data_IF_602923508634
#
_entry.id   IF_602923508634
#
_cell.length_a   1.000
_cell.length_b   1.000
_cell.length_c   1.000
_cell.angle_alpha   90.00
_cell.angle_beta   90.00
_cell.angle_gamma   90.00
#
_symmetry.space_group_name_H-M   'P 1'
#
loop_
_entity.id
_entity.type
_entity.pdbx_description
1 polymer ?
#
# COMPACT_ATOMS: atom_id res chain seq x y z
N UNK A 1 12.50 22.46 -12.11
CA UNK A 1 11.75 22.08 -11.15
C UNK A 1 10.53 23.20 -11.19
N UNK A 2 9.41 22.76 -11.95
CA UNK A 2 8.01 23.60 -12.06
C UNK A 2 7.27 23.73 -10.54
N UNK A 3 7.39 23.11 -9.50
CA UNK A 3 6.61 23.08 -8.45
C UNK A 3 5.86 22.88 -8.40
N UNK A 4 5.07 21.64 -9.13
CA UNK A 4 3.81 20.64 -9.03
C UNK A 4 3.95 19.55 -9.21
N UNK A 5 2.80 19.31 -8.75
CA UNK A 5 2.49 17.75 -8.34
C UNK A 5 1.19 17.75 -9.02
N UNK A 6 1.10 16.76 -9.59
CA UNK A 6 -0.15 15.54 -10.37
C UNK A 6 -0.96 14.74 -9.38
N UNK A 7 -2.33 14.89 -9.62
CA UNK A 7 -2.74 13.30 -8.58
C UNK A 7 -3.55 12.81 -9.31
N UNK A 8 -3.13 11.38 -9.86
CA UNK A 8 -3.75 10.87 -10.50
C UNK A 8 -5.49 10.38 -9.75
N UNK A 9 -6.35 9.91 -11.21
CA UNK A 9 -8.06 9.31 -10.41
C UNK A 9 -8.35 9.13 -11.70
N UNK A 10 -9.09 7.90 -11.49
CA UNK A 10 -10.12 7.38 -12.55
C UNK A 10 -11.58 7.78 -12.65
N UNK A 11 -12.25 7.67 -13.43
CA UNK A 11 -14.06 7.86 -12.89
C UNK A 11 -14.54 7.16 -12.69
N UNK A 12 -15.47 6.70 -12.01
CA UNK A 12 -16.16 5.62 -11.14
C UNK A 12 -15.00 4.76 -10.00
N UNK A 13 -15.95 3.74 -9.50
CA UNK A 13 -15.67 3.19 -8.44
C UNK A 13 -16.22 3.70 -7.46
N UNK A 14 -16.66 2.52 -5.92
CA UNK A 14 -17.51 2.64 -5.03
C UNK A 14 -16.61 3.80 -3.94
N UNK A 15 -15.35 4.16 -4.10
CA UNK A 15 -14.48 4.86 -3.32
C UNK A 15 -14.44 6.62 -3.73
N UNK A 16 -15.36 6.87 -4.72
CA UNK A 16 -15.67 8.24 -5.16
C UNK A 16 -16.71 8.79 -4.72
N UNK A 17 -17.10 10.28 -4.44
CA UNK A 17 -17.63 11.04 -3.81
C UNK A 17 -18.65 11.66 -5.23
N UNK A 18 -19.48 12.41 -5.01
CA UNK A 18 -20.54 13.35 -6.39
C UNK A 18 -19.31 14.49 -6.86
N UNK A 19 -18.40 14.38 -6.26
CA UNK A 19 -17.26 15.09 -7.09
C UNK A 19 -16.78 14.31 -7.77
N UNK A 20 -16.34 13.16 -7.99
CA UNK A 20 -15.99 12.11 -8.89
C UNK A 20 -14.77 11.63 -8.08
N UNK A 21 -14.36 12.52 -6.89
CA UNK A 21 -13.12 12.13 -6.45
C UNK A 21 -12.94 11.30 -4.89
N UNK A 22 -12.06 10.59 -4.70
CA UNK A 22 -11.75 10.21 -3.45
C UNK A 22 -12.18 11.07 -2.76
N UNK A 23 -12.50 10.94 -1.33
CA UNK A 23 -12.69 11.86 -0.02
C UNK A 23 -11.13 12.53 0.59
N UNK A 24 -10.25 11.81 -0.25
CA UNK A 24 -8.75 12.16 0.71
C UNK A 24 -8.26 12.55 -0.21
N UNK A 25 -8.62 12.48 -1.89
CA UNK A 25 -8.08 13.96 -2.92
C UNK A 25 -7.84 14.66 -2.76
N UNK A 26 -9.09 15.67 -2.59
CA UNK A 26 -8.75 17.34 -2.73
C UNK A 26 -8.42 17.52 -1.32
N UNK A 27 -8.33 16.77 -0.44
CA UNK A 27 -7.66 17.34 1.13
C UNK A 27 -5.92 17.29 0.61
N UNK A 28 -5.62 16.33 0.08
CA UNK A 28 -4.21 15.96 -0.50
C UNK A 28 -3.71 17.65 -1.45
N UNK A 29 -4.67 17.26 -2.41
CA UNK A 29 -4.06 18.69 -3.66
C UNK A 29 -4.30 20.06 -2.56
N UNK A 30 -5.41 20.09 -1.66
CA UNK A 30 -5.35 21.37 -1.18
C UNK A 30 -4.08 21.96 -0.04
N UNK A 31 -4.40 20.31 0.48
CA UNK A 31 -2.37 20.59 1.27
C UNK A 31 -1.30 20.65 0.42
N UNK A 32 -1.29 20.25 -0.59
CA UNK A 32 -0.15 20.57 -1.64
C UNK A 32 0.05 22.16 -2.07
N UNK A 33 -1.21 22.71 -1.83
CA UNK A 33 -1.30 24.10 -2.50
C UNK A 33 -0.81 25.20 -1.42
N UNK A 34 -1.27 24.68 -0.18
CA UNK A 34 -0.85 25.64 1.29
C UNK A 34 0.12 25.37 1.36
N UNK A 35 1.01 24.44 0.73
CA UNK A 35 3.01 25.04 0.94
C UNK A 35 3.10 25.29 -0.30
N UNK A 36 2.46 26.29 -1.13
CA UNK A 36 2.77 27.04 -1.87
C UNK A 36 3.55 26.39 -3.49
N UNK A 37 3.10 24.67 -3.40
CA UNK A 37 3.07 23.98 -4.64
C UNK A 37 1.80 24.04 -5.62
N UNK A 38 2.09 24.30 -6.93
CA UNK A 38 1.06 23.96 -7.69
C UNK A 38 0.57 21.90 -7.48
N UNK A 39 -1.04 21.97 -7.61
CA UNK A 39 -1.57 20.68 -7.61
C UNK A 39 -2.69 20.78 -8.58
N UNK A 40 -3.11 19.55 -9.46
CA UNK A 40 -3.99 19.41 -10.35
C UNK A 40 -4.70 17.90 -9.91
N UNK A 41 -5.44 17.68 -10.01
CA UNK A 41 -6.43 16.43 -10.50
C UNK A 41 -6.74 15.79 -11.99
N UNK A 42 -5.92 14.67 -12.24
CA UNK A 42 -5.70 14.55 -13.76
C UNK A 42 -6.28 12.70 -13.99
N UNK A 43 -7.11 12.44 -14.64
CA UNK A 43 -8.20 11.57 -14.97
C UNK A 43 -7.44 11.01 -16.09
N UNK A 44 -7.07 9.42 -15.82
CA UNK A 44 -6.24 8.31 -16.99
C UNK A 44 -7.57 7.60 -17.52
N UNK A 45 -7.72 7.76 -18.63
CA UNK A 45 -8.02 7.04 -19.26
C UNK A 45 -7.07 6.59 -20.86
N UNK A 46 -7.57 5.19 -20.86
CA UNK A 46 -6.38 4.40 -22.11
C UNK A 46 -6.18 5.41 -23.21
N UNK A 47 -7.29 5.78 -23.77
CA UNK A 47 -7.05 6.97 -25.39
C UNK A 47 -6.15 8.23 -24.71
N UNK A 48 -6.25 8.59 -23.28
CA UNK A 48 -5.42 9.68 -23.24
C UNK A 48 -4.18 9.53 -23.08
N UNK A 49 -3.67 8.13 -23.11
CA UNK A 49 -2.66 8.01 -22.37
C UNK A 49 -1.12 9.09 -22.94
N UNK A 50 -1.23 9.23 -24.31
CA UNK A 50 0.14 9.93 -24.29
C UNK A 50 0.17 11.36 -24.50
N UNK A 51 -1.56 11.83 -24.54
CA UNK A 51 -1.55 13.40 -23.83
C UNK A 51 -0.93 13.23 -22.61
N UNK A 52 -1.34 12.48 -21.58
CA UNK A 52 -1.48 12.92 -20.17
C UNK A 52 0.21 12.66 -19.99
N UNK A 53 0.86 11.80 -20.69
CA UNK A 53 2.46 11.32 -20.60
C UNK A 53 2.87 12.84 -20.73
N UNK A 54 2.68 13.15 -22.50
CA UNK A 54 2.98 14.80 -22.98
C UNK A 54 2.67 15.95 -21.69
N UNK A 55 1.66 16.19 -21.16
CA UNK A 55 1.27 17.28 -20.37
C UNK A 55 1.74 17.36 -19.16
N UNK A 56 1.50 16.00 -18.69
CA UNK A 56 2.36 15.66 -17.42
C UNK A 56 3.96 15.77 -17.04
N UNK A 57 4.50 14.97 -18.07
CA UNK A 57 6.58 15.47 -18.13
C UNK A 57 6.95 16.64 -18.19
N UNK A 58 5.55 17.83 -18.89
CA UNK A 58 6.12 18.82 -19.59
C UNK A 58 6.06 20.18 -18.30
N UNK A 59 4.99 19.23 -17.15
CA UNK A 59 4.50 20.29 -16.24
C UNK A 59 4.47 20.06 -14.54
N UNK A 60 4.59 18.86 -14.39
CA UNK A 60 4.78 18.11 -13.64
C UNK A 60 6.23 17.79 -12.77
N UNK A 61 6.84 17.74 -11.54
CA UNK A 61 7.93 16.98 -10.97
C UNK A 61 8.05 15.94 -10.38
N UNK A 62 6.49 15.29 -9.74
CA UNK A 62 6.35 14.54 -8.93
C UNK A 62 4.50 13.76 -9.40
N UNK A 63 4.29 12.63 -9.25
CA UNK A 63 3.26 12.35 -9.38
C UNK A 63 2.02 11.76 -7.85
N UNK A 64 1.18 11.69 -7.47
CA UNK A 64 0.67 10.61 -6.32
C UNK A 64 -0.47 9.72 -7.61
N UNK A 65 -0.94 8.74 -7.30
CA UNK A 65 -1.22 7.90 -7.79
C UNK A 65 -2.86 7.74 -6.20
N UNK A 66 -3.85 8.43 -6.52
CA UNK A 66 -4.62 8.01 -5.86
C UNK A 66 -5.94 6.76 -6.44
N UNK A 67 -5.22 6.09 -7.70
CA UNK A 67 -6.23 5.21 -8.24
C UNK A 67 -5.90 3.93 -7.88
N UNK A 68 -7.37 3.12 -7.85
CA UNK A 68 -7.48 1.49 -7.15
C UNK A 68 -7.68 0.74 -8.44
N UNK A 69 -6.29 0.13 -8.46
CA UNK A 69 -6.13 -0.71 -9.89
C UNK A 69 -7.48 -1.64 -10.37
N UNK A 70 -8.18 -1.87 -9.68
CA UNK A 70 -9.31 -2.51 -10.05
C UNK A 70 -10.39 -1.58 -10.51
N UNK A 71 -10.15 -0.20 -10.30
CA UNK A 71 -11.03 0.62 -11.18
C UNK A 71 -10.89 0.86 -12.79
N UNK A 72 -9.49 0.57 -12.97
CA UNK A 72 -8.53 1.38 -14.10
C UNK A 72 -9.27 0.00 -15.23
N UNK A 73 -9.47 1.71 -15.86
CA UNK A 73 -10.42 0.88 -17.82
C UNK A 73 -9.70 0.01 -18.51
N UNK A 74 -10.07 -0.85 -18.76
CA UNK A 74 -9.47 -2.27 -19.56
C UNK A 74 -8.18 -2.55 -19.14
N UNK A 75 -8.39 -2.58 -17.46
CA UNK A 75 -7.00 -3.12 -16.56
C UNK A 75 -5.57 -2.14 -16.36
N UNK A 76 -4.93 -2.48 -15.57
CA UNK A 76 -3.97 -1.83 -14.89
C UNK A 76 -2.86 -1.50 -15.85
N UNK A 77 -2.55 -2.41 -16.77
CA UNK A 77 -1.48 -2.66 -17.35
C UNK A 77 -1.08 -1.55 -18.07
N UNK A 78 -1.78 -0.50 -18.44
CA UNK A 78 -2.01 0.64 -19.56
C UNK A 78 -1.27 2.22 -18.32
N UNK A 79 -1.98 1.98 -17.41
CA UNK A 79 -1.97 2.90 -16.16
C UNK A 79 -0.64 2.65 -15.73
N UNK A 80 -0.32 1.47 -15.62
CA UNK A 80 1.45 1.26 -14.90
C UNK A 80 2.58 1.44 -16.20
N UNK A 81 2.20 1.39 -17.26
CA UNK A 81 3.30 1.56 -18.13
C UNK A 81 3.20 3.45 -18.44
N UNK A 82 2.04 4.47 -18.36
CA UNK A 82 2.22 5.63 -18.09
C UNK A 82 3.19 6.13 -16.98
N UNK A 83 2.96 5.43 -15.78
CA UNK A 83 3.40 5.66 -14.17
C UNK A 83 5.09 5.41 -14.62
N UNK A 84 5.49 4.28 -15.33
CA UNK A 84 6.61 3.75 -15.13
C UNK A 84 7.56 4.99 -16.46
N UNK A 85 7.00 5.44 -17.72
CA UNK A 85 7.20 6.52 -18.50
C UNK A 85 7.98 7.55 -17.41
N UNK A 86 6.72 7.93 -16.93
CA UNK A 86 6.60 9.98 -15.96
C UNK A 86 7.73 9.62 -15.10
N UNK A 87 8.31 8.15 -13.99
CA UNK A 87 9.07 8.25 -13.85
C UNK A 87 10.62 7.90 -14.19
N UNK A 88 10.63 7.19 -15.23
CA UNK A 88 11.89 6.31 -15.90
C UNK A 88 12.48 7.53 -17.22
N UNK A 89 11.43 7.89 -17.85
CA UNK A 89 11.77 8.64 -19.00
C UNK A 89 11.68 10.15 -19.29
N UNK A 90 10.39 11.04 -18.24
CA UNK A 90 10.44 11.75 -18.16
C UNK A 90 11.16 12.64 -16.54
N UNK A 91 11.75 11.59 -15.91
CA UNK A 91 12.18 12.04 -14.82
C UNK A 91 11.98 12.37 -13.46
N UNK A 92 10.10 12.26 -13.43
CA UNK A 92 9.21 12.55 -12.38
C UNK A 92 9.51 11.74 -11.22
N UNK A 93 9.61 12.30 -9.98
CA UNK A 93 9.24 11.46 -8.80
C UNK A 93 7.96 10.75 -8.25
N UNK A 94 8.24 9.73 -8.53
CA UNK A 94 6.91 8.59 -7.75
C UNK A 94 6.63 8.90 -6.72
N UNK A 95 5.24 8.86 -6.35
CA UNK A 95 4.72 8.71 -5.04
C UNK A 95 4.47 7.25 -4.53
N UNK A 96 4.00 6.42 -5.31
CA UNK A 96 4.17 5.12 -5.41
C UNK A 96 4.23 4.75 -6.80
N UNK A 97 5.43 4.23 -6.98
CA UNK A 97 5.95 4.02 -8.55
C UNK A 97 5.48 2.49 -8.61
N UNK A 98 4.83 2.02 -9.91
CA UNK A 98 4.28 0.58 -10.33
C UNK A 98 4.84 -0.55 -9.59
N UNK A 99 6.84 -0.45 -9.40
CA UNK A 99 7.78 -1.72 -8.86
C UNK A 99 7.34 -1.73 -7.67
N UNK A 100 6.94 -0.55 -6.87
CA UNK A 100 6.85 0.03 -5.21
C UNK A 100 5.30 -0.88 -5.49
N UNK A 101 4.56 -0.33 -6.25
CA UNK A 101 3.41 -1.43 -5.89
C UNK A 101 3.00 -2.67 -6.19
N UNK A 102 3.88 -3.10 -7.18
CA UNK A 102 3.62 -4.64 -7.17
C UNK A 102 4.88 -5.28 -5.69
N UNK A 103 5.98 -4.73 -5.54
CA UNK A 103 6.76 -5.26 -4.77
C UNK A 103 6.31 -5.25 -3.16
N UNK A 104 5.77 -4.11 -2.53
CA UNK A 104 5.35 -3.90 -1.43
C UNK A 104 4.10 -4.90 -1.27
N UNK A 105 2.71 -4.77 -2.22
CA UNK A 105 1.45 -4.72 -2.54
C UNK A 105 1.42 -6.22 -2.98
N UNK A 106 2.56 -6.90 -3.81
CA UNK A 106 2.13 -8.35 -3.37
C UNK A 106 2.45 -9.04 -2.24
N UNK A 107 1.42 -10.62 -2.40
CA UNK A 107 1.04 -11.12 -0.95
C UNK A 107 2.25 -11.96 -0.76
N UNK A 108 3.22 -12.14 -1.98
CA UNK A 108 4.57 -12.98 -1.94
C UNK A 108 5.49 -11.72 -1.17
N UNK A 109 5.50 -10.91 -0.24
CA UNK A 109 6.36 -9.76 0.36
C UNK A 109 6.44 -10.67 1.76
N UNK A 110 5.16 -11.51 2.00
CA UNK A 110 5.62 -12.12 3.13
C UNK A 110 6.65 -13.25 3.82
N UNK A 111 6.66 -14.01 1.89
CA UNK A 111 7.35 -14.69 1.62
C UNK A 111 8.76 -14.44 1.72
N UNK A 112 8.92 -13.39 0.92
CA UNK A 112 10.26 -12.58 0.98
C UNK A 112 10.98 -12.17 1.99
N UNK A 113 10.09 -11.83 2.70
CA UNK A 113 10.29 -11.55 4.41
C UNK A 113 10.55 -12.86 5.78
N UNK A 114 10.28 -13.96 5.48
CA UNK A 114 10.28 -15.13 5.75
C UNK A 114 11.72 -15.39 7.17
N UNK A 115 12.68 -14.78 6.49
CA UNK A 115 14.05 -15.07 7.04
C UNK A 115 14.63 -14.03 7.85
N UNK A 116 13.33 -13.15 8.30
CA UNK A 116 12.85 -11.68 9.13
C UNK A 116 12.12 -12.78 10.92
N UNK A 117 12.13 -12.09 11.60
CA UNK A 117 11.19 -12.28 13.09
C UNK A 117 10.00 -11.44 12.94
N UNK A 118 9.66 -11.14 11.73
CA UNK A 118 8.60 -11.01 11.26
C UNK A 118 7.61 -11.84 10.25
N UNK A 119 7.56 -12.80 9.62
CA UNK A 119 7.04 -13.46 9.07
C UNK A 119 7.52 -14.99 9.42
N UNK A 120 6.46 -15.93 9.73
CA UNK A 120 6.73 -17.07 10.13
C UNK A 120 7.74 -17.80 9.25
N UNK A 121 8.78 -18.89 9.18
CA UNK A 121 9.90 -19.61 8.60
C UNK A 121 9.27 -20.29 7.26
N UNK A 122 7.94 -20.65 7.72
CA UNK A 122 7.23 -21.98 7.09
C UNK A 122 6.28 -21.14 6.27
N UNK A 123 6.36 -20.09 6.22
CA UNK A 123 5.59 -19.33 5.23
C UNK A 123 5.79 -19.62 2.92
N UNK A 124 5.18 -19.97 2.38
CA UNK A 124 5.44 -19.84 0.99
C UNK A 124 4.81 -19.51 0.09
N UNK A 125 5.04 -19.24 -1.18
CA UNK A 125 3.82 -19.13 -2.55
C UNK A 125 4.54 -20.10 -3.04
N UNK A 126 2.97 -20.37 -3.82
CA UNK A 126 3.05 -21.40 -5.22
C UNK A 126 2.62 -20.51 -6.23
N UNK A 127 3.74 -20.78 -7.38
CA UNK A 127 3.36 -20.01 -8.28
C UNK A 127 2.92 -20.94 -9.57
N UNK A 128 3.01 -22.39 -9.41
CA UNK A 128 2.00 -23.13 -10.22
C UNK A 128 1.28 -24.16 -9.42
N UNK A 129 0.23 -24.67 -10.15
CA UNK A 129 -0.23 -25.75 -9.94
C UNK A 129 -0.17 -27.26 -8.72
N UNK A 130 1.22 -27.36 -10.06
CA UNK A 130 1.68 -28.73 -9.66
C UNK A 130 2.77 -28.73 -8.24
N UNK A 131 3.16 -27.68 -7.84
CA UNK A 131 4.20 -27.51 -6.71
C UNK A 131 3.15 -27.17 -5.42
N UNK A 132 1.92 -26.60 -6.09
CA UNK A 132 0.49 -25.92 -5.05
C UNK A 132 0.43 -27.43 -4.60
N UNK A 133 -0.40 -28.47 -5.35
CA UNK A 133 -0.63 -29.68 -5.01
C UNK A 133 0.24 -30.84 -4.81
N UNK A 134 1.39 -30.44 -5.61
CA UNK A 134 2.94 -32.01 -4.03
C UNK A 134 3.70 -31.18 -2.95
N UNK A 135 2.71 -29.93 -2.63
CA UNK A 135 3.36 -29.34 -1.27
C UNK A 135 2.24 -29.21 0.07
N UNK A 136 1.19 -28.65 -0.76
CA UNK A 136 0.16 -28.77 0.35
C UNK A 136 -0.41 -29.20 1.78
N UNK A 137 -0.67 -30.70 0.97
CA UNK A 137 -0.51 -32.00 1.87
C UNK A 137 -0.07 -32.26 2.87
N UNK A 138 1.33 -31.53 2.68
CA UNK A 138 2.37 -31.83 3.70
C UNK A 138 2.55 -30.67 4.54
N UNK A 139 2.51 -29.34 4.14
CA UNK A 139 2.05 -28.05 4.90
C UNK A 139 1.41 -28.20 5.75
N UNK A 140 -0.23 -28.71 5.31
CA UNK A 140 -1.50 -28.96 5.95
C UNK A 140 -1.31 -29.80 7.64
N UNK A 141 -0.21 -30.67 7.56
CA UNK A 141 -0.13 -32.02 8.05
C UNK A 141 1.22 -31.06 10.04
N UNK A 142 1.27 -29.75 9.86
CA UNK A 142 2.17 -29.37 10.41
C UNK A 142 0.82 -28.43 11.90
N UNK A 143 -0.34 -28.34 10.84
CA UNK A 143 -1.59 -28.19 11.44
C UNK A 143 -2.09 -27.16 10.63
N UNK A 144 -2.89 -25.91 11.08
CA UNK A 144 -4.38 -24.80 10.44
C UNK A 144 -3.07 -23.93 9.59
N UNK A 145 -3.41 -23.74 8.20
CA UNK A 145 -3.24 -23.14 7.58
C UNK A 145 -3.80 -21.99 6.76
N UNK A 146 -3.53 -20.74 6.67
CA UNK A 146 -4.42 -20.07 6.31
C UNK A 146 -3.46 -19.39 4.53
N UNK A 147 -4.66 -19.80 3.59
CA UNK A 147 -4.37 -19.71 2.34
C UNK A 147 -4.93 -18.31 1.52
N UNK A 148 -3.92 -17.33 0.45
CA UNK A 148 -4.24 -16.26 0.64
C UNK A 148 -3.81 -15.83 -0.88
N UNK A 149 -4.53 -15.59 -1.61
CA UNK A 149 -4.67 -15.63 -3.23
C UNK A 149 -4.09 -14.00 -3.29
N UNK A 150 -3.14 -13.61 -4.06
CA UNK A 150 -2.53 -12.23 -4.76
C UNK A 150 -3.29 -11.47 -4.42
N UNK A 151 -4.33 -11.15 -5.65
CA UNK A 151 -5.21 -10.41 -5.71
C UNK A 151 -6.05 -10.02 -4.98
N UNK A 152 -6.57 -9.29 -3.92
CA UNK A 152 -7.97 -9.73 -3.08
C UNK A 152 -8.16 -8.96 -2.45
N UNK A 153 -9.78 -8.11 -1.88
CA UNK A 153 -9.46 -7.46 -0.93
C UNK A 153 -10.86 -7.82 -0.06
N UNK A 154 -10.58 -6.96 1.12
CA UNK A 154 -11.76 -7.50 1.91
C UNK A 154 -11.77 -8.82 2.28
N UNK A 155 -10.89 -9.98 2.49
CA UNK A 155 -10.93 -11.28 2.66
C UNK A 155 -10.96 -12.13 1.55
N UNK A 156 -11.39 -11.45 0.31
CA UNK A 156 -11.85 -12.44 -0.64
C UNK A 156 -10.17 -13.36 -0.79
N UNK A 157 -10.57 -14.56 -1.24
CA UNK A 157 -9.28 -15.58 -1.54
C UNK A 157 -8.63 -15.71 -0.19
N UNK A 158 -8.69 -15.29 1.12
CA UNK A 158 -8.12 -15.84 2.57
C UNK A 158 -9.29 -16.61 2.83
N UNK A 159 -8.43 -18.17 2.87
CA UNK A 159 -9.27 -19.31 3.45
C UNK A 159 -8.11 -19.63 4.73
N UNK A 160 -9.03 -19.83 5.88
CA UNK A 160 -8.41 -20.94 6.85
C UNK A 160 -8.31 -22.09 6.60
N UNK A 161 -8.00 -22.65 6.94
CA UNK A 161 -7.85 -24.43 6.05
C UNK A 161 -7.49 -25.31 7.26
N UNK A 162 -8.40 -25.75 8.13
CA UNK A 162 -8.25 -27.14 9.41
C UNK A 162 -8.42 -28.54 8.88
N UNK A 163 -7.98 -29.20 9.34
CA UNK A 163 -8.75 -30.82 9.01
C UNK A 163 -10.00 -30.95 10.11
N UNK A 164 -10.86 -31.26 9.52
CA UNK A 164 -12.43 -31.45 10.20
C UNK A 164 -12.35 -32.44 11.63
N UNK A 165 -11.45 -33.35 11.37
CA UNK A 165 -11.32 -34.37 12.29
C UNK A 165 -10.18 -34.06 13.41
N UNK A 166 -10.62 -33.48 14.71
CA UNK A 166 -9.87 -33.13 15.38
C UNK A 166 -9.14 -34.27 16.02
N UNK A 167 -9.22 -35.46 16.06
CA UNK A 167 -8.20 -36.32 16.64
C UNK A 167 -7.52 -36.66 15.68
N UNK A 168 -7.70 -36.57 14.25
CA UNK A 168 -6.72 -36.66 13.06
C UNK A 168 -5.76 -35.70 13.06
N UNK A 169 -6.28 -34.25 13.70
CA UNK A 169 -5.26 -33.10 13.48
C UNK A 169 -4.38 -32.87 15.05
N UNK A 170 -4.50 -34.19 16.47
CA UNK A 170 -3.66 -33.70 16.79
C UNK A 170 -2.93 -35.19 16.91
N UNK A 171 -3.04 -36.60 15.84
CA UNK A 171 -2.08 -37.42 15.70
C UNK A 171 -1.42 -37.70 14.43
N UNK A 172 -1.66 -36.81 13.37
CA UNK A 172 -1.04 -36.48 12.37
C UNK A 172 0.38 -35.94 12.72
N UNK A 173 1.50 -36.75 11.97
CA UNK A 173 3.02 -36.65 12.01
C UNK A 173 3.40 -35.40 10.95
N UNK A 174 3.79 -34.81 12.08
CA UNK A 174 4.20 -33.56 11.04
C UNK A 174 5.22 -33.52 10.28
N UNK A 175 4.71 -33.62 8.84
CA UNK A 175 5.98 -33.56 7.16
C UNK A 175 5.19 -34.65 7.00
N UNK A 176 4.44 -35.61 7.20
CA UNK A 176 3.32 -36.32 6.37
C UNK A 176 2.66 -36.08 5.74
N UNK A 177 2.39 -36.50 4.37
CA UNK A 177 1.39 -35.97 3.11
C UNK A 177 0.30 -36.40 3.38
N UNK A 178 -1.10 -35.54 3.83
CA UNK A 178 -2.42 -36.15 4.12
C UNK A 178 -3.04 -36.67 3.08
N UNK A 179 -3.89 -37.91 2.80
CA UNK A 179 -3.99 -38.19 2.00
C UNK A 179 -5.68 -37.09 1.27
N UNK A 180 -5.49 -37.23 -0.16
CA UNK A 180 -6.15 -36.24 -0.69
C UNK A 180 -7.69 -36.20 -0.63
N UNK A 181 -8.47 -37.35 -0.23
CA UNK A 181 -9.94 -37.62 0.37
C UNK A 181 -10.14 -37.04 1.95
N UNK A 182 -8.95 -36.88 2.50
CA UNK A 182 -8.95 -36.17 3.90
C UNK A 182 -10.15 -34.95 3.78
N UNK A 183 -10.90 -34.79 4.92
CA UNK A 183 -12.27 -33.88 4.89
C UNK A 183 -11.29 -32.82 5.81
N UNK A 184 -11.87 -31.54 5.14
CA UNK A 184 -11.46 -30.06 5.59
C UNK A 184 -12.78 -29.24 6.16
N UNK A 185 -12.37 -28.54 6.79
CA UNK A 185 -12.82 -27.11 7.25
C UNK A 185 -12.40 -26.10 6.69
N UNK A 186 -12.85 -25.31 5.55
CA UNK A 186 -12.10 -24.18 5.17
C UNK A 186 -13.22 -23.33 5.02
N UNK A 187 -12.57 -21.83 5.89
CA UNK A 187 -13.65 -20.41 6.12
C UNK A 187 -13.10 -19.70 5.61
N UNK A 188 -14.00 -18.82 4.35
CA UNK A 188 -13.02 -17.74 3.89
C UNK A 188 -13.42 -16.38 4.52
N UNK A 189 -12.50 -15.43 4.99
CA UNK A 189 -12.32 -14.35 5.23
C UNK A 189 -13.33 -12.78 4.89
N UNK A 190 -13.87 -13.33 3.48
CA UNK A 190 -14.77 -12.59 3.07
C UNK A 190 -15.87 -12.12 4.11
N UNK A 191 -16.56 -13.12 4.24
CA UNK A 191 -17.65 -13.04 5.06
C UNK A 191 -17.70 -14.32 6.46
N UNK A 192 -16.73 -15.13 6.67
CA UNK A 192 -16.52 -16.44 7.92
C UNK A 192 -17.49 -17.45 7.33
N UNK A 193 -18.23 -17.48 6.15
CA UNK A 193 -18.60 -18.67 6.13
C UNK A 193 -17.50 -20.44 5.92
N UNK A 194 -17.95 -21.09 6.05
CA UNK A 194 -17.22 -22.74 6.69
C UNK A 194 -17.88 -23.28 5.43
N UNK A 195 -17.06 -24.21 5.01
CA UNK A 195 -17.50 -24.90 3.86
C UNK A 195 -16.32 -26.26 4.47
N UNK A 196 -17.34 -27.77 4.39
CA UNK A 196 -16.63 -29.06 4.63
C UNK A 196 -16.40 -29.52 2.85
N UNK A 197 -14.67 -29.82 2.79
CA UNK A 197 -14.26 -29.99 1.90
C UNK A 197 -13.44 -31.47 1.94
N UNK A 198 -12.87 -32.10 0.94
CA UNK A 198 -12.11 -32.84 0.84
C UNK A 198 -10.30 -32.02 0.36
N UNK A 199 -9.64 -32.23 0.63
CA UNK A 199 -8.39 -31.95 0.74
C UNK A 199 -8.39 -31.80 -0.86
N UNK A 200 -8.32 -32.69 -1.78
CA UNK A 200 -7.98 -32.66 -3.46
C UNK A 200 -9.28 -31.89 -3.88
N UNK A 201 -10.29 -31.81 -3.60
CA UNK A 201 -11.60 -30.95 -4.07
C UNK A 201 -11.27 -29.78 -4.03
N UNK A 202 -10.59 -29.22 -2.62
CA UNK A 202 -10.09 -27.83 -2.17
C UNK A 202 -8.87 -27.01 -2.76
N UNK A 203 -8.37 -28.03 -3.24
CA UNK A 203 -6.51 -27.62 -3.85
C UNK A 203 -7.06 -27.43 -5.55
N UNK A 204 -7.92 -28.46 -6.02
CA UNK A 204 -8.27 -27.91 -7.73
C UNK A 204 -9.26 -26.39 -7.69
N UNK A 205 -10.17 -26.59 -6.48
CA UNK A 205 -11.18 -24.93 -6.15
C UNK A 205 -9.71 -24.01 -6.52
N UNK A 206 -8.43 -23.89 -5.85
CA UNK A 206 -7.39 -23.15 -5.28
C UNK A 206 -6.93 -22.19 -6.64
N UNK A 207 -6.85 -23.18 -7.48
CA UNK A 207 -6.39 -23.69 -8.68
C UNK A 207 -6.65 -22.25 -9.48
N UNK A 208 -7.52 -21.53 -9.77
CA UNK A 208 -8.14 -20.77 -10.01
C UNK A 208 -7.30 -19.22 -9.38
N UNK A 209 -6.46 -19.16 -8.27
CA UNK A 209 -5.83 -18.36 -7.89
C UNK A 209 -4.22 -18.37 -8.12
N UNK A 210 -4.15 -19.23 -9.05
CA UNK A 210 -2.76 -19.54 -9.22
C UNK A 210 -2.41 -19.44 -10.78
N UNK A 211 -3.76 -19.86 -11.39
CA UNK A 211 -3.59 -19.83 -12.86
C UNK A 211 -4.08 -18.32 -13.36
N UNK A 212 -3.08 -17.75 -14.47
CA UNK A 212 -3.81 -16.36 -14.62
C UNK A 212 -2.76 -15.33 -14.15
N UNK A 213 -2.18 -14.33 -15.02
CA UNK A 213 -1.62 -12.98 -14.81
C UNK A 213 -1.81 -12.59 -14.04
N UNK A 214 -0.44 -12.74 -12.79
CA UNK A 214 0.14 -12.58 -11.69
C UNK A 214 -0.67 -13.85 -10.35
N UNK A 215 -0.95 -14.52 -10.72
CA UNK A 215 -1.34 -15.39 -10.35
C UNK A 215 -0.37 -16.25 -9.38
N UNK A 216 -0.55 -16.08 -7.57
CA UNK A 216 -0.12 -17.24 -6.77
C UNK A 216 -0.69 -17.47 -6.12
N UNK A 217 -0.26 -18.40 -4.87
CA UNK A 217 -1.39 -18.71 -3.32
C UNK A 217 0.09 -18.51 -2.46
N UNK A 218 -0.41 -17.82 -1.49
CA UNK A 218 0.55 -17.61 -0.10
C UNK A 218 -0.15 -18.45 0.92
N UNK A 219 0.81 -19.58 0.96
CA UNK A 219 0.64 -20.66 2.38
C UNK A 219 0.96 -19.71 3.30
N UNK A 220 0.11 -19.80 4.62
CA UNK A 220 1.01 -19.40 6.29
C UNK A 220 0.39 -20.37 6.77
N UNK A 221 1.19 -20.38 8.24
CA UNK A 221 0.42 -21.03 9.42
C UNK A 221 -0.32 -20.17 10.10
N UNK A 222 -1.76 -20.48 10.51
CA UNK A 222 -2.58 -19.82 10.93
C UNK A 222 -2.47 -19.71 12.34
N UNK A 223 -2.25 -18.22 12.45
CA UNK A 223 -1.77 -17.22 13.92
C UNK A 223 -3.38 -17.35 15.28
N UNK A 224 -3.45 -18.17 16.22
CA UNK A 224 -4.83 -18.32 16.75
C UNK A 224 -4.98 -16.88 17.33
N UNK A 225 -3.97 -16.00 18.01
CA UNK A 225 -4.12 -14.90 18.85
C UNK A 225 -4.87 -13.72 17.57
N UNK A 226 -5.39 -13.64 16.10
CA UNK A 226 -5.80 -13.14 15.37
C UNK A 226 -7.64 -12.51 15.56
N UNK A 227 -7.96 -13.71 16.76
CA UNK A 227 -9.22 -13.32 17.46
C UNK A 227 -9.17 -11.82 18.65
N UNK A 228 -7.77 -11.89 19.15
CA UNK A 228 -7.72 -10.73 19.52
C UNK A 228 -7.45 -9.43 18.60
N UNK A 229 -7.34 -9.73 18.01
CA UNK A 229 -7.51 -8.63 17.06
C UNK A 229 -6.16 -8.39 15.56
N UNK A 230 -6.68 -7.55 14.40
CA UNK A 230 -5.88 -6.98 13.28
C UNK A 230 -4.80 -5.87 14.15
N UNK A 231 -3.65 -5.68 13.87
CA UNK A 231 -2.93 -4.74 14.08
C UNK A 231 -2.55 -3.73 13.24
N UNK A 232 -3.37 -2.74 12.42
CA UNK A 232 -2.71 -2.01 11.19
C UNK A 232 -2.00 -0.51 11.61
N UNK A 233 -0.81 -0.67 11.62
CA UNK A 233 -0.24 0.58 11.69
C UNK A 233 -0.41 1.58 9.90
N UNK A 234 -1.18 2.78 9.79
CA UNK A 234 -0.86 3.58 8.72
C UNK A 234 0.57 4.40 8.98
N UNK A 235 1.00 4.38 7.87
CA UNK A 235 2.28 5.03 7.35
C UNK A 235 2.08 5.91 6.40
N UNK A 236 2.52 7.30 6.57
CA UNK A 236 2.84 8.41 5.74
C UNK A 236 4.72 8.34 5.32
N UNK A 237 4.98 8.04 4.39
CA UNK A 237 6.76 7.87 4.63
C UNK A 237 7.30 6.45 5.28
N UNK A 238 8.22 7.44 6.25
CA UNK A 238 8.56 6.37 7.37
C UNK A 238 7.73 7.09 8.39
N UNK A 239 6.90 7.56 8.41
CA UNK A 239 6.20 7.65 9.60
C UNK A 239 5.24 7.23 10.18
N UNK A 240 4.89 6.72 11.13
CA UNK A 240 3.64 5.71 12.06
C UNK A 240 2.60 7.33 12.12
N UNK A 241 1.14 7.09 11.85
CA UNK A 241 0.44 8.22 11.76
C UNK A 241 -1.03 7.45 12.71
N UNK A 242 -0.95 6.71 12.62
CA UNK A 242 -2.37 5.83 13.70
C UNK A 242 -2.35 4.33 13.44
N UNK A 243 -2.80 3.27 14.51
CA UNK A 243 -2.84 2.71 14.73
C UNK A 243 -4.80 2.28 14.68
N UNK A 244 -4.56 1.37 13.71
CA UNK A 244 -6.60 0.53 13.86
C UNK A 244 -6.51 -0.76 14.74
N UNK A 245 -6.90 -0.96 15.57
CA UNK A 245 -7.00 -2.43 15.84
C UNK A 245 -8.74 -2.33 15.87
N UNK A 246 -8.40 -3.78 14.77
CA UNK A 246 -9.30 -4.62 13.79
C UNK A 246 -9.62 -5.66 14.77
N UNK A 247 -10.76 -5.94 15.55
CA UNK A 247 -10.96 -7.26 16.44
C UNK A 247 -12.21 -8.18 15.76
N UNK A 248 -12.26 -9.02 15.27
CA UNK A 248 -13.13 -9.98 14.53
C UNK A 248 -14.05 -10.13 15.12
N UNK A 249 -15.26 -10.78 15.04
CA UNK A 249 -16.61 -10.60 15.61
C UNK A 249 -16.91 -12.03 16.18
N UNK A 250 -16.82 -11.84 17.67
CA UNK A 250 -16.68 -13.13 18.20
C UNK A 250 -17.12 -14.39 18.11
N UNK A 251 -16.89 -15.65 18.57
CA UNK A 251 -17.60 -16.88 18.45
C UNK A 251 -17.29 -17.41 17.48
N UNK A 252 -17.62 -18.84 17.06
CA UNK A 252 -17.32 -19.36 15.98
C UNK A 252 -15.65 -19.62 15.35
N UNK A 253 -16.07 -19.74 14.03
CA UNK A 253 -14.43 -19.89 13.71
C UNK A 253 -14.05 -18.43 12.97
N UNK A 254 -15.03 -17.33 13.64
CA UNK A 254 -14.48 -16.26 12.67
C UNK A 254 -13.26 -15.43 13.40
N UNK A 255 -12.65 -15.16 11.56
CA UNK A 255 -11.34 -14.82 12.48
C UNK A 255 -11.01 -13.47 11.06
N UNK A 256 -11.59 -13.25 10.51
CA UNK A 256 -11.95 -12.34 9.42
C UNK A 256 -11.67 -11.00 10.76
N UNK A 257 -11.12 -9.87 9.94
CA UNK A 257 -10.77 -8.38 10.81
C UNK A 257 -11.89 -7.43 9.57
N UNK A 258 -12.61 -7.65 9.10
CA UNK A 258 -13.30 -6.95 7.77
C UNK A 258 -14.52 -5.97 8.86
N UNK A 259 -14.91 -4.72 8.45
CA UNK A 259 -16.04 -4.22 8.76
C UNK A 259 -17.38 -5.22 8.23
N UNK A 260 -17.31 -5.81 7.53
CA UNK A 260 -18.28 -6.60 6.46
C UNK A 260 -18.75 -8.15 7.45
N UNK A 261 -17.59 -8.44 8.04
CA UNK A 261 -17.56 -9.66 8.32
C UNK A 261 -17.72 -9.13 10.13
N UNK A 262 -18.09 -8.16 10.40
CA UNK A 262 -18.80 -7.97 11.61
C UNK A 262 -17.40 -7.65 12.88
N UNK A 263 -16.36 -7.17 12.10
CA UNK A 263 -15.25 -6.98 12.87
C UNK A 263 -15.21 -5.18 13.30
N UNK A 264 -15.18 -4.94 14.79
CA UNK A 264 -14.90 -3.84 15.37
C UNK A 264 -13.79 -3.03 15.40
N UNK A 265 -13.64 -1.64 14.93
CA UNK A 265 -12.54 -0.93 14.80
C UNK A 265 -12.32 0.21 16.03
N UNK A 266 -11.09 0.10 16.44
CA UNK A 266 -10.78 1.14 17.49
C UNK A 266 -9.35 1.99 17.00
N UNK A 267 -9.28 3.41 16.87
CA UNK A 267 -8.13 3.87 16.66
C UNK A 267 -7.58 4.55 17.88
N UNK A 268 -6.15 3.97 17.61
CA UNK A 268 -5.03 4.13 18.72
C UNK A 268 -3.94 5.23 18.05
N UNK A 269 -3.16 5.64 19.40
CA UNK A 269 -2.13 6.25 18.94
C UNK A 269 -0.79 5.03 18.61
N UNK A 270 -0.20 5.75 17.89
CA UNK A 270 1.26 4.85 17.88
C UNK A 270 1.77 4.70 19.27
N UNK A 271 1.82 5.88 19.79
CA UNK A 271 2.38 5.74 21.13
C UNK A 271 1.92 4.34 22.14
N UNK A 272 0.50 4.08 22.08
CA UNK A 272 -0.29 3.03 22.50
C UNK A 272 0.00 1.58 22.22
N UNK A 273 1.01 1.49 20.77
CA UNK A 273 1.37 0.23 20.31
C UNK A 273 2.95 0.35 20.43
N UNK A 274 3.64 1.30 20.99
CA UNK A 274 5.10 1.65 21.11
C UNK A 274 6.36 0.03 20.59
N UNK A 275 6.19 -0.78 21.32
CA UNK A 275 6.63 -2.19 21.16
C UNK A 275 6.69 -2.27 19.19
N UNK A 276 5.15 -2.77 18.83
CA UNK A 276 5.25 -2.95 17.71
C UNK A 276 5.87 -1.95 17.07
N UNK A 277 5.81 -0.68 17.09
CA UNK A 277 6.18 0.40 16.24
C UNK A 277 7.48 0.59 15.85
N UNK A 278 8.19 0.04 17.44
CA UNK A 278 9.62 0.41 17.60
C UNK A 278 10.56 -0.86 16.58
N UNK A 279 9.50 -2.27 17.06
CA UNK A 279 10.23 -3.54 15.93
C UNK A 279 9.80 -3.33 14.75
N UNK A 280 8.94 -2.60 14.08
CA UNK A 280 8.33 -2.44 13.16
C UNK A 280 9.87 -1.14 12.32
N UNK A 281 9.98 -0.62 13.22
CA UNK A 281 10.65 0.73 12.90
C UNK A 281 12.52 -0.12 11.91
N UNK A 282 12.84 -1.01 13.54
CA UNK A 282 13.94 -1.74 13.38
C UNK A 282 13.82 -2.74 11.87
N UNK A 283 12.78 -3.17 12.03
CA UNK A 283 12.53 -4.13 10.59
C UNK A 283 12.71 -3.55 9.15
N UNK A 284 11.93 -1.89 9.20
CA UNK A 284 12.09 -1.63 7.75
C UNK A 284 13.69 -1.37 6.88
N UNK A 285 14.72 -0.94 7.17
CA UNK A 285 15.44 -1.38 6.37
C UNK A 285 15.63 -2.98 5.48
N UNK A 286 15.18 -3.85 6.72
CA UNK A 286 15.33 -5.25 5.58
C UNK A 286 13.99 -5.65 4.81
N UNK A 287 13.00 -4.39 5.04
CA UNK A 287 11.68 -4.38 4.54
C UNK A 287 12.12 -3.73 3.25
N UNK A 288 12.73 -2.78 3.38
CA UNK A 288 12.85 -2.21 1.87
C UNK A 288 14.29 -3.09 1.12
N UNK A 289 15.57 -3.20 1.58
CA UNK A 289 16.09 -4.20 0.84
C UNK A 289 15.49 -5.63 0.43
N UNK A 290 14.32 -6.27 0.81
CA UNK A 290 13.72 -7.60 0.54
C UNK A 290 12.83 -7.17 -0.70
N UNK A 291 12.45 -5.83 -0.35
CA UNK A 291 10.94 -5.78 -1.06
C UNK A 291 11.45 -4.58 -2.34
N UNK A 292 12.31 -3.74 -2.55
CA UNK A 292 12.54 -3.08 -3.40
C UNK A 292 13.50 -1.74 -3.55
N UNK A 293 14.40 -1.83 -2.72
CA UNK A 293 15.31 -0.50 -2.29
C UNK A 293 14.62 0.33 -1.33
N UNK A 294 15.34 1.34 -0.96
CA UNK A 294 14.75 2.49 -0.53
C UNK A 294 13.81 3.49 -0.17
N UNK A 295 13.39 2.52 -1.35
CA UNK A 295 12.00 3.38 -1.98
C UNK A 295 10.64 2.94 -1.29
N UNK A 296 10.33 3.66 -0.08
CA UNK A 296 9.13 3.06 0.35
C UNK A 296 7.57 4.08 -0.25
N UNK A 297 6.61 3.15 -0.18
CA UNK A 297 5.50 4.16 -0.40
C UNK A 297 5.05 5.28 -0.01
N UNK A 298 4.60 6.03 -0.42
CA UNK A 298 4.02 7.46 0.04
C UNK A 298 3.09 7.43 1.47
N UNK A 299 1.94 6.44 0.95
CA UNK A 299 0.74 6.29 1.73
C UNK A 299 0.85 4.42 2.06
N UNK A 300 1.04 3.77 2.97
CA UNK A 300 1.16 2.53 2.68
C UNK A 300 0.41 2.06 4.21
N UNK A 301 0.38 0.91 4.56
CA UNK A 301 -0.10 -0.11 5.92
C UNK A 301 0.41 -1.18 6.21
N UNK A 302 1.11 -1.84 7.32
CA UNK A 302 1.65 -3.13 8.19
C UNK A 302 0.40 -3.61 8.59
N UNK A 303 0.15 -4.91 8.42
CA UNK A 303 -1.01 -5.40 9.07
C UNK A 303 -0.42 -6.62 9.78
N UNK A 304 -0.49 -6.76 10.74
CA UNK A 304 0.09 -7.55 12.24
C UNK A 304 -0.94 -8.24 12.43
N UNK A 305 -0.34 -9.55 13.21
CA UNK A 305 -1.16 -10.58 14.56
C UNK A 305 -0.60 -10.74 15.33
N UNK A 306 -1.63 -10.99 16.80
CA UNK A 306 -0.35 -11.34 17.80
C UNK A 306 0.03 -12.92 17.77
N UNK A 307 1.20 -12.76 18.84
CA UNK A 307 1.89 -14.52 18.75
C UNK A 307 2.49 -14.40 20.13
N UNK A 308 2.98 -15.56 20.48
CA UNK A 308 3.50 -15.93 22.08
C UNK A 308 5.16 -15.99 21.18
N UNK A 309 5.84 -15.08 22.56
CA UNK A 309 6.95 -15.02 21.89
C UNK A 309 7.85 -16.57 23.04
N UNK A 310 7.05 -17.19 22.97
CA UNK A 310 7.79 -18.47 24.09
C UNK A 310 8.33 -18.29 25.06
N UNK A 311 8.10 -16.62 25.71
CA UNK A 311 8.53 -16.03 26.67
C UNK A 311 8.05 -15.87 27.82
N UNK A 312 6.64 -15.74 27.20
CA UNK A 312 5.06 -15.15 28.17
C UNK A 312 4.90 -13.87 27.73
N UNK A 313 5.52 -13.62 26.87
CA UNK A 313 5.25 -11.90 26.14
C UNK A 313 4.37 -12.00 25.02
N UNK A 314 4.15 -10.68 24.53
CA UNK A 314 3.64 -10.69 22.94
C UNK A 314 4.41 -10.51 22.01
N UNK A 315 4.80 -11.51 20.32
CA UNK A 315 5.09 -11.24 19.24
C UNK A 315 4.23 -10.67 18.26
N UNK A 316 4.86 -10.28 17.10
CA UNK A 316 4.03 -9.42 16.42
C UNK A 316 4.79 -10.15 14.97
N UNK A 317 3.54 -10.78 14.00
CA UNK A 317 3.49 -11.73 13.00
C UNK A 317 3.11 -10.76 11.93
N UNK A 318 3.65 -10.22 11.13
CA UNK A 318 3.30 -9.81 9.87
C UNK A 318 2.41 -10.40 8.74
N UNK A 319 1.10 -9.48 8.45
CA UNK A 319 -0.02 -10.57 7.56
C UNK A 319 -0.43 -10.00 6.64
N UNK A 320 0.07 -8.66 6.16
CA UNK A 320 0.05 -8.02 4.56
C UNK A 320 0.58 -6.35 5.06
N UNK A 321 1.12 -5.84 3.94
CA UNK A 321 1.16 -4.80 3.53
C UNK A 321 0.51 -4.46 2.35
N UNK A 322 -0.10 -3.06 2.61
CA UNK A 322 -1.31 -2.79 1.85
C UNK A 322 -0.09 -1.60 1.19
N UNK A 323 0.18 -0.68 -0.20
CA UNK A 323 0.69 0.25 -0.60
C UNK A 323 -0.28 1.17 -2.08
N UNK A 324 -1.53 0.23 -2.16
CA UNK A 324 -2.35 0.61 -3.61
C UNK A 324 -3.55 1.38 -2.91
N UNK A 325 -3.21 2.73 -3.47
CA UNK A 325 -4.23 3.43 -2.87
C UNK A 325 -5.43 3.24 -1.21
N UNK A 326 -3.98 3.26 -0.70
CA UNK A 326 -4.58 3.30 0.97
C UNK A 326 -5.62 4.50 1.39
N UNK A 327 -6.91 4.52 1.84
CA UNK A 327 -7.31 5.68 1.53
C UNK A 327 -7.69 5.85 3.45
N UNK A 328 -8.02 6.90 3.99
CA UNK A 328 -7.66 7.71 4.91
C UNK A 328 -8.82 8.76 5.03
N UNK A 329 -9.87 8.73 4.31
CA UNK A 329 -11.43 9.11 4.31
C UNK A 329 -12.45 9.41 5.45
N UNK A 330 -11.70 8.42 6.30
CA UNK A 330 -12.94 8.94 8.13
C UNK A 330 -11.50 9.94 8.56
N UNK A 331 -10.14 9.77 8.65
CA UNK A 331 -9.51 10.17 9.57
C UNK A 331 -8.97 11.60 9.29
N UNK A 332 -9.89 12.18 8.13
CA UNK A 332 -9.21 13.69 7.40
C UNK A 332 -8.49 14.59 8.74
N UNK A 333 -9.62 14.44 9.84
CA UNK A 333 -8.97 15.55 10.68
C UNK A 333 -7.82 15.24 11.85
N UNK A 334 -7.05 14.57 11.02
CA UNK A 334 -5.89 13.72 11.99
C UNK A 334 -4.41 14.63 12.04
N UNK A 335 -4.65 15.80 10.41
CA UNK A 335 -3.37 16.19 9.65
C UNK A 335 -3.00 15.38 8.38
N UNK A 336 -3.31 14.09 8.43
CA UNK A 336 -3.27 13.24 7.06
C UNK A 336 -2.07 13.97 6.04
N UNK A 337 -3.20 14.49 5.45
CA UNK A 337 -3.04 14.82 3.88
C UNK A 337 -1.81 16.28 3.98
N UNK A 338 -1.47 16.79 5.05
CA UNK A 338 -0.39 17.83 5.34
C UNK A 338 0.42 16.87 5.35
N UNK A 339 0.39 15.46 6.12
CA UNK A 339 1.68 14.76 6.04
C UNK A 339 2.36 13.92 4.83
N UNK A 340 1.07 13.85 4.21
CA UNK A 340 1.38 13.47 2.51
C UNK A 340 1.73 14.55 1.84
N UNK A 341 1.52 15.69 1.86
CA UNK A 341 2.01 16.63 1.06
C UNK A 341 3.59 17.69 1.49
N UNK A 342 3.92 16.78 2.95
CA UNK A 342 5.23 17.71 3.25
C UNK A 342 6.63 16.51 3.37
N UNK A 343 6.01 15.35 2.48
CA UNK A 343 6.56 13.83 2.22
C UNK A 343 6.75 14.30 0.71
N UNK A 344 5.76 14.30 0.10
CA UNK A 344 5.89 14.51 -1.06
C UNK A 344 6.63 15.21 -1.83
N UNK A 345 6.30 16.54 -1.33
CA UNK A 345 7.52 18.00 -1.95
C UNK A 345 8.83 17.41 -1.09
N UNK A 346 9.01 17.36 -0.26
CA UNK A 346 10.53 16.39 0.51
C UNK A 346 11.19 15.54 -0.87
N UNK A 347 10.40 14.85 -0.87
CA UNK A 347 10.91 13.91 -2.17
C UNK A 347 11.21 14.29 -3.22
N UNK A 348 10.54 15.82 -3.91
CA UNK A 348 10.87 16.36 -4.85
C UNK A 348 12.29 17.00 -4.82
N UNK A 349 12.10 17.86 -3.83
CA UNK A 349 13.47 18.43 -2.87
C UNK A 349 14.71 18.13 -3.24
N UNK A 350 14.71 16.64 -2.45
CA UNK A 350 16.06 15.33 -2.44
C UNK A 350 16.00 15.19 -3.68
N UNK A 351 15.77 15.30 -4.71
CA UNK A 351 15.63 14.81 -5.68
C UNK A 351 16.45 16.56 -7.37
N UNK A 352 16.08 17.02 -6.65
CA UNK A 352 16.02 17.92 -7.70
C UNK A 352 16.81 19.57 -6.80
N UNK A 353 17.14 19.11 -5.52
CA UNK A 353 17.24 20.58 -4.77
C UNK A 353 16.23 20.97 -4.52
N UNK A 354 16.17 22.29 -3.49
CA UNK A 354 14.67 23.01 -2.76
C UNK A 354 14.66 24.60 -3.94
N UNK A 355 13.53 24.78 -4.22
CA UNK A 355 13.18 25.26 -5.10
C UNK A 355 13.80 27.04 -5.17
N UNK A 356 14.28 27.07 -5.73
CA UNK A 356 14.88 28.50 -5.56
C UNK A 356 13.48 29.65 -5.41
N UNK A 357 13.69 30.09 -4.57
CA UNK A 357 12.59 31.14 -4.37
C UNK A 357 12.54 31.96 -5.80
N UNK A 358 11.33 32.20 -6.20
CA UNK A 358 11.98 33.50 -8.08
C UNK A 358 11.97 34.69 -7.19
N UNK A 359 13.02 35.05 -7.57
CA UNK A 359 13.49 36.20 -7.40
C UNK A 359 12.46 37.23 -8.08
N UNK A 360 11.62 38.25 -7.46
CA UNK A 360 10.49 39.19 -8.17
C UNK A 360 11.66 39.78 -8.63
N UNK A 361 11.16 39.95 -9.91
CA UNK A 361 11.87 40.97 -11.06
C UNK A 361 12.38 42.11 -10.08
N UNK A 362 13.20 42.92 -9.79
CA UNK A 362 13.70 43.63 -8.96
C UNK A 362 13.37 45.07 -9.83
N UNK A 363 12.55 45.80 -9.22
CA UNK A 363 11.94 46.72 -10.03
C UNK A 363 13.28 47.95 -10.95
N UNK A 364 13.79 47.48 -11.68
CA UNK A 364 14.66 48.42 -12.56
C UNK A 364 13.89 49.02 -13.30
N UNK A 365 13.24 50.18 -12.78
CA UNK A 365 12.47 51.43 -13.40
C UNK A 365 12.43 52.54 -12.13
N UNK A 366 13.43 52.94 -11.65
CA UNK A 366 13.76 54.40 -10.99
C UNK A 366 14.87 55.05 -10.78
N UNK A 367 15.75 54.88 -12.31
CA UNK A 367 17.04 55.82 -12.29
C UNK A 367 16.87 56.35 -13.86
N UNK A 368 16.34 57.11 -13.95
CA UNK A 368 16.65 58.11 -15.30
C UNK A 368 15.72 59.02 -15.10
N UNK A 369 15.67 59.93 -14.31
CA UNK A 369 14.62 61.48 -13.92
C UNK A 369 15.72 62.41 -13.60
N UNK A 370 16.83 62.76 -13.45
CA UNK A 370 17.19 63.76 -12.87
C UNK A 370 19.05 64.29 -13.70
N UNK A 371 18.48 64.77 -15.09
CA UNK A 371 19.38 65.77 -15.89
C UNK A 371 19.37 66.10 -17.26
N UNK A 372 18.16 66.78 -17.00
CA UNK A 372 18.09 68.18 -17.99
C UNK A 372 17.45 69.31 -17.21
N UNK A 373 18.31 70.48 -16.55
CA UNK A 373 18.28 71.47 -16.06
C UNK A 373 19.22 72.56 -16.41
N UNK A 374 19.14 73.41 -17.40
CA UNK A 374 19.25 74.32 -17.56
C UNK A 374 21.20 74.98 -17.15
N UNK A 375 21.85 74.88 -18.14
CA UNK A 375 23.35 76.39 -17.67
C UNK A 375 23.50 76.80 -19.68
N UNK A 376 22.56 77.77 -19.48
CA UNK A 376 23.53 77.97 -21.18
C UNK A 376 23.91 79.44 -20.64
N UNK A 377 25.05 79.83 -20.44
CA UNK A 377 25.65 81.05 -20.19
C UNK A 377 26.18 81.36 -21.85
N UNK A 378 25.88 82.69 -21.64
CA UNK A 378 25.87 83.40 -22.99
C UNK A 378 27.52 83.63 -23.07
N UNK A 379 28.33 84.26 -23.92
CA UNK A 379 30.21 85.11 -24.28
C UNK A 379 29.52 86.53 -24.32
N UNK A 380 30.01 87.51 -24.18
CA UNK A 380 29.97 89.11 -24.25
C UNK A 380 31.57 89.45 -24.26
N UNK A 381 31.95 89.45 -25.32
CA UNK A 381 33.30 90.66 -24.95
C UNK A 381 35.08 89.81 -24.88
N UNK A 382 36.18 89.75 -25.43
CA UNK A 382 36.34 90.97 -26.31
C UNK A 382 37.77 90.14 -27.31
#
# INVERSE_FOLDING_TARGET
MHKNIVVFEVEGGSDKYIDGHRRDTMPIVEAIRARGWGAEVVYYRPEWTEALYAYVSGNFDGYVSRVNPGNIPGGEKGYFDLLSRLSGEAGLVGMSTPEEMMAYGAKDALVKLKDTDLVPSDTAAYYDVATFHGTFPTSLSYGERVLKQNRGSTGAGIWRVRLADKDLAVSVEPGTPLPLDTKLICTEAVDNHSEERELGDFMDFCDQYIIGDNGMLVDMRFMPRIVEGEIRILMVGPHPVFVVHKKPAAGGDNFSATLFSGAKYTYDKPADWQDLVDLFAEARPVIAEKLGGDDIPLIWTADFMLDDDGKGGDSYVLGEINCSCVGFTSELHMGIQEMVADEAIKRIEAKFGPAEDAVEPADVARENLETTGAGEEAPAGV
#
